data_IF_831974046005
#
_entry.id   IF_831974046005
#
_cell.length_a   1.000
_cell.length_b   1.000
_cell.length_c   1.000
_cell.angle_alpha   90.00
_cell.angle_beta   90.00
_cell.angle_gamma   90.00
#
_symmetry.space_group_name_H-M   'P 1'
#
loop_
_entity.id
_entity.type
_entity.pdbx_description
1 polymer ?
#
# COMPACT_ATOMS: atom_id res chain seq x y z
N UNK A 1 -0.24 -2.26 5.39
CA UNK A 1 -0.19 -1.65 6.78
C UNK A 1 -0.84 -2.30 8.28
N UNK A 2 -0.53 -3.04 8.99
CA UNK A 2 -0.89 -3.22 10.42
C UNK A 2 -1.71 -2.27 11.24
N UNK A 3 -2.03 -1.26 10.66
CA UNK A 3 -2.84 0.05 11.63
C UNK A 3 -3.90 0.61 10.58
N UNK A 4 -3.92 0.71 9.42
CA UNK A 4 -5.18 0.85 9.02
C UNK A 4 -5.46 -0.34 7.97
N UNK A 5 -6.73 -1.14 7.76
CA UNK A 5 -7.34 -1.83 6.47
C UNK A 5 -8.30 -1.51 5.85
N UNK A 6 -8.08 -0.81 4.45
CA UNK A 6 -9.24 -0.51 3.27
C UNK A 6 -10.16 -2.02 2.62
N UNK A 7 -11.31 -1.54 2.68
CA UNK A 7 -11.57 -2.85 2.12
C UNK A 7 -12.62 -1.45 0.93
N UNK A 8 -12.52 -2.26 0.07
CA UNK A 8 -13.17 -1.41 -1.09
C UNK A 8 -14.21 -2.49 -1.50
N UNK A 9 -15.73 -2.11 -2.19
CA UNK A 9 -16.63 -2.78 -2.47
C UNK A 9 -16.98 -2.42 -3.89
N UNK A 10 -16.39 -3.65 -4.81
CA UNK A 10 -16.90 -3.46 -6.02
C UNK A 10 -17.89 -4.00 -6.81
N UNK A 11 -19.16 -3.16 -7.37
CA UNK A 11 -19.94 -2.81 -8.05
C UNK A 11 -19.35 -3.85 -9.73
N UNK A 12 -19.39 -5.35 -9.42
CA UNK A 12 -19.11 -5.77 -10.55
C UNK A 12 -20.45 -5.83 -11.41
N UNK A 13 -20.22 -4.95 -12.86
CA UNK A 13 -21.28 -5.76 -14.46
C UNK A 13 -22.86 -5.13 -14.25
N UNK A 14 -23.56 -4.22 -12.77
CA UNK A 14 -24.90 -4.19 -13.25
C UNK A 14 -25.18 -2.80 -13.52
N UNK A 15 -24.94 -2.29 -14.53
CA UNK A 15 -24.97 -0.53 -15.04
C UNK A 15 -26.14 -1.05 -16.05
N UNK A 16 -27.12 -1.41 -15.69
CA UNK A 16 -28.38 -1.37 -16.56
C UNK A 16 -29.44 -0.60 -15.96
N UNK A 17 -29.56 0.94 -15.93
CA UNK A 17 -30.84 1.65 -15.94
C UNK A 17 -31.45 1.59 -13.85
N UNK A 18 -32.69 0.94 -14.04
CA UNK A 18 -33.43 1.56 -12.69
C UNK A 18 -33.19 0.47 -11.52
N UNK A 19 -32.25 -0.39 -11.58
CA UNK A 19 -31.96 -1.30 -10.62
C UNK A 19 -30.21 -0.91 -10.11
N UNK A 20 -30.00 0.47 -10.70
CA UNK A 20 -28.46 0.63 -9.43
C UNK A 20 -28.76 0.73 -8.49
N UNK A 21 -29.38 1.74 -7.75
CA UNK A 21 -29.83 1.41 -6.28
C UNK A 21 -30.04 0.42 -5.68
N UNK A 22 -30.90 -0.49 -6.15
CA UNK A 22 -31.02 -1.47 -5.28
C UNK A 22 -29.67 -2.69 -5.61
N UNK A 23 -29.42 -2.44 -6.78
CA UNK A 23 -27.93 -3.20 -6.69
C UNK A 23 -26.89 -3.28 -5.85
N UNK A 24 -26.73 -1.88 -5.90
CA UNK A 24 -25.37 -1.27 -4.86
C UNK A 24 -26.17 -1.15 -3.61
N UNK A 25 -27.31 -1.28 -3.03
CA UNK A 25 -27.78 -2.40 -1.61
C UNK A 25 -27.68 -3.30 -1.25
N UNK A 26 -28.16 -4.30 -2.44
CA UNK A 26 -28.23 -5.80 -2.29
C UNK A 26 -26.50 -6.06 -2.15
N UNK A 27 -25.97 -5.71 -2.87
CA UNK A 27 -24.13 -5.44 -3.07
C UNK A 27 -23.68 -5.39 -1.25
N UNK A 28 -23.96 -4.56 -1.05
CA UNK A 28 -23.36 -3.60 0.10
C UNK A 28 -23.94 -4.48 1.56
N UNK A 29 -25.31 -5.08 1.41
CA UNK A 29 -25.94 -5.92 2.18
C UNK A 29 -24.86 -7.41 2.34
N UNK A 30 -24.89 -7.62 1.36
CA UNK A 30 -23.67 -9.30 0.96
C UNK A 30 -22.33 -8.93 1.47
N UNK A 31 -22.03 -8.12 1.15
CA UNK A 31 -20.60 -7.14 1.49
C UNK A 31 -20.13 -7.14 3.10
N UNK A 32 -21.54 -6.53 3.54
CA UNK A 32 -21.56 -6.16 5.04
C UNK A 32 -21.46 -7.76 5.74
N UNK A 33 -22.34 -8.39 5.24
CA UNK A 33 -22.01 -9.86 6.11
C UNK A 33 -20.61 -10.66 5.62
N UNK A 34 -19.94 -10.45 4.85
CA UNK A 34 -18.87 -11.75 4.60
C UNK A 34 -17.57 -10.26 5.22
N UNK A 35 -17.55 -9.39 4.97
CA UNK A 35 -16.51 -8.36 5.61
C UNK A 35 -16.43 -8.73 7.12
N UNK A 36 -17.70 -9.13 7.94
CA UNK A 36 -17.94 -9.01 9.22
C UNK A 36 -17.53 -10.59 9.66
N UNK A 37 -17.23 -11.15 8.70
CA UNK A 37 -17.36 -12.78 9.12
C UNK A 37 -15.78 -12.55 8.87
N UNK A 38 -15.29 -12.21 7.64
CA UNK A 38 -14.16 -11.99 7.35
C UNK A 38 -12.70 -11.50 8.60
N UNK A 39 -13.48 -10.20 9.09
CA UNK A 39 -12.95 -9.88 10.41
C UNK A 39 -12.74 -10.87 11.28
N UNK A 40 -13.21 -11.54 11.69
CA UNK A 40 -13.26 -12.32 12.77
C UNK A 40 -12.42 -13.88 12.21
N UNK A 41 -12.62 -14.27 10.91
CA UNK A 41 -11.26 -15.68 10.29
C UNK A 41 -10.46 -15.23 10.47
N UNK A 42 -10.26 -13.84 9.90
CA UNK A 42 -8.64 -13.64 9.78
C UNK A 42 -7.62 -12.67 11.22
N UNK A 43 -9.11 -12.81 12.11
CA UNK A 43 -8.45 -11.60 13.40
C UNK A 43 -7.72 -10.68 12.83
N UNK A 44 -8.64 -9.42 11.63
CA UNK A 44 -8.14 -8.15 11.67
C UNK A 44 -8.21 -7.27 12.41
N UNK A 45 -8.00 -6.31 13.05
CA UNK A 45 -8.22 -5.46 14.20
C UNK A 45 -7.23 -3.73 13.73
N UNK A 46 -7.77 -3.27 14.25
CA UNK A 46 -7.48 -1.98 14.43
C UNK A 46 -8.35 -1.08 14.03
N UNK A 47 -7.99 -0.18 13.34
CA UNK A 47 -8.77 0.38 12.16
C UNK A 47 -8.94 -0.13 10.70
N UNK A 48 -10.41 -0.03 10.46
CA UNK A 48 -11.13 -0.40 9.36
C UNK A 48 -11.89 0.27 8.76
N UNK A 49 -11.43 0.32 7.01
CA UNK A 49 -12.20 1.85 6.85
C UNK A 49 -13.12 0.88 5.15
N UNK A 50 -14.07 0.51 4.89
CA UNK A 50 -15.00 -0.12 4.17
C UNK A 50 -15.60 1.41 2.84
N UNK A 51 -15.73 0.96 1.81
CA UNK A 51 -15.53 1.86 1.06
C UNK A 51 -17.04 0.99 -0.06
N UNK A 52 -18.38 1.40 0.85
CA UNK A 52 -19.38 0.77 0.12
C UNK A 52 -19.93 1.88 -1.18
N UNK A 53 -20.59 0.91 -2.02
CA UNK A 53 -21.11 1.17 -3.09
C UNK A 53 -21.82 2.34 -2.97
N UNK A 54 -21.81 3.35 -3.91
CA UNK A 54 -22.23 4.86 -3.34
C UNK A 54 -24.51 4.51 -3.50
N UNK A 55 -25.05 4.77 -2.50
CA UNK A 55 -26.29 4.60 -1.70
C UNK A 55 -27.03 5.96 -2.43
N UNK A 56 -27.93 6.75 -2.85
CA UNK A 56 -28.34 7.81 -2.56
C UNK A 56 -29.45 7.98 -1.75
N UNK A 57 -30.15 6.72 -1.69
CA UNK A 57 -31.25 6.53 -0.78
C UNK A 57 -31.00 6.08 1.42
N UNK A 58 -30.99 7.25 2.17
CA UNK A 58 -30.42 7.01 3.34
C UNK A 58 -30.94 5.69 3.76
N UNK A 59 -32.89 5.45 4.00
CA UNK A 59 -32.69 4.13 3.80
C UNK A 59 -32.10 3.05 4.02
N UNK A 60 -31.48 2.88 2.59
CA UNK A 60 -30.76 1.60 2.17
C UNK A 60 -29.16 2.24 2.96
N UNK A 61 -28.75 3.19 3.44
CA UNK A 61 -27.80 3.38 3.90
C UNK A 61 -27.22 2.70 5.37
N UNK A 62 -28.63 3.65 5.82
CA UNK A 62 -29.14 2.69 7.17
C UNK A 62 -29.71 1.36 7.28
N UNK A 63 -30.03 0.73 6.41
CA UNK A 63 -30.03 -0.46 6.32
C UNK A 63 -28.69 -1.60 6.68
N UNK A 64 -27.59 -0.77 5.38
CA UNK A 64 -26.91 -1.77 5.60
C UNK A 64 -26.08 -1.41 6.96
N UNK A 65 -25.86 -0.24 7.32
CA UNK A 65 -25.29 0.22 8.92
C UNK A 65 -26.00 -0.74 9.82
N UNK A 66 -27.53 -1.19 9.95
CA UNK A 66 -27.80 -1.75 11.09
C UNK A 66 -27.40 -3.04 10.87
N UNK A 67 -27.80 -3.97 8.99
CA UNK A 67 -27.23 -4.59 8.81
C UNK A 67 -25.27 -5.52 9.23
N UNK A 68 -24.55 -4.64 9.07
CA UNK A 68 -23.46 -4.48 9.85
C UNK A 68 -23.36 -4.83 11.27
N UNK A 69 -23.91 -3.87 12.15
CA UNK A 69 -23.93 -3.99 13.44
C UNK A 69 -24.58 -5.11 13.90
N UNK A 70 -25.28 -6.05 13.30
CA UNK A 70 -26.29 -6.73 13.75
C UNK A 70 -25.21 -8.12 13.48
N UNK A 71 -24.52 -7.90 12.65
CA UNK A 71 -23.21 -8.88 12.18
C UNK A 71 -21.97 -9.03 13.02
N UNK A 72 -21.75 -8.10 13.53
CA UNK A 72 -20.37 -7.55 14.49
C UNK A 72 -20.76 -7.99 16.14
N UNK A 73 -21.91 -8.19 15.86
CA UNK A 73 -22.46 -8.52 17.41
C UNK A 73 -21.79 -10.04 17.97
N UNK A 74 -21.63 -10.82 16.68
CA UNK A 74 -21.07 -12.00 17.36
C UNK A 74 -19.91 -12.10 16.89
N UNK A 75 -18.86 -10.82 17.21
CA UNK A 75 -17.84 -10.89 17.11
C UNK A 75 -17.57 -10.66 19.08
N UNK A 76 -16.79 -11.48 19.53
CA UNK A 76 -15.90 -11.37 20.80
C UNK A 76 -14.71 -10.07 21.17
N UNK A 77 -14.59 -9.41 19.81
CA UNK A 77 -13.15 -8.19 20.48
C UNK A 77 -14.75 -7.30 20.39
N UNK A 78 -14.09 -6.04 21.16
CA UNK A 78 -14.68 -4.98 21.48
C UNK A 78 -14.91 -4.33 19.76
N UNK A 79 -15.94 -3.64 19.58
CA UNK A 79 -15.71 -3.20 18.29
C UNK A 79 -16.46 -1.59 18.55
N UNK A 80 -16.27 -0.69 17.48
CA UNK A 80 -17.17 0.76 17.22
C UNK A 80 -17.00 0.94 16.08
N UNK A 81 -18.13 1.04 15.30
CA UNK A 81 -19.17 2.00 14.22
C UNK A 81 -19.30 3.00 14.35
N UNK A 82 -18.71 3.39 13.24
CA UNK A 82 -19.66 4.80 12.64
C UNK A 82 -20.91 4.91 11.85
N UNK A 83 -21.47 5.75 11.73
CA UNK A 83 -22.16 5.86 10.46
C UNK A 83 -21.51 6.23 9.57
N UNK A 84 -22.17 5.58 7.97
CA UNK A 84 -21.60 5.88 6.13
C UNK A 84 -22.16 7.37 6.49
N UNK A 85 -20.59 7.87 5.90
CA UNK A 85 -20.12 8.95 5.51
C UNK A 85 -20.83 9.45 3.97
N UNK A 86 -20.72 10.65 3.88
CA UNK A 86 -21.24 10.99 2.82
C UNK A 86 -20.43 10.99 1.84
N UNK A 87 -19.38 10.28 1.81
CA UNK A 87 -18.33 9.73 1.11
C UNK A 87 -18.48 7.98 0.38
N UNK A 88 -19.61 7.51 1.38
CA UNK A 88 -19.40 6.16 1.07
C UNK A 88 -18.92 5.61 1.56
N UNK A 89 -18.16 5.89 3.03
CA UNK A 89 -17.00 5.05 4.19
C UNK A 89 -17.77 4.53 5.01
N UNK A 90 -17.80 3.16 5.85
CA UNK A 90 -18.24 3.14 6.63
C UNK A 90 -16.62 2.80 7.98
N UNK A 91 -16.22 3.66 8.74
CA UNK A 91 -15.44 3.37 10.05
C UNK A 91 -15.86 2.35 10.78
N UNK A 92 -14.70 1.44 11.08
CA UNK A 92 -14.85 0.55 12.00
C UNK A 92 -13.47 0.14 12.94
N UNK A 93 -13.44 0.50 14.35
CA UNK A 93 -12.45 0.25 15.20
C UNK A 93 -12.73 -0.92 15.99
N UNK A 94 -12.06 -2.02 15.49
CA UNK A 94 -12.00 -3.24 15.86
C UNK A 94 -10.74 -3.71 17.43
N UNK A 95 -11.12 -4.15 18.32
CA UNK A 95 -9.86 -4.47 19.31
C UNK A 95 -8.84 -5.96 18.81
N UNK A 96 -7.35 -5.43 18.65
CA UNK A 96 -6.83 -6.21 18.71
C UNK A 96 -6.41 -7.29 19.93
N UNK A 97 -6.89 -8.41 19.73
CA UNK A 97 -6.96 -9.97 20.56
C UNK A 97 -5.78 -10.62 19.81
N UNK A 98 -5.12 -10.74 19.21
CA UNK A 98 -3.92 -11.43 18.76
C UNK A 98 -3.32 -10.79 17.52
N UNK A 99 -1.73 -11.43 17.09
CA UNK A 99 -1.58 -10.78 15.36
C UNK A 99 -2.51 -11.05 14.50
N UNK A 100 -2.91 -10.64 13.38
CA UNK A 100 -4.04 -11.30 12.38
C UNK A 100 -3.27 -12.21 11.85
N UNK A 101 -4.11 -13.08 10.85
CA UNK A 101 -3.69 -14.78 10.58
C UNK A 101 -2.67 -14.63 9.47
N UNK A 102 -2.76 -13.00 8.39
CA UNK A 102 -1.56 -13.26 7.84
C UNK A 102 -0.07 -12.76 8.39
N UNK A 103 0.06 -11.57 9.45
CA UNK A 103 0.72 -11.11 10.27
C UNK A 103 2.14 -12.61 10.82
N UNK A 104 1.05 -13.86 11.06
CA UNK A 104 0.93 -15.17 11.85
C UNK A 104 2.16 -15.99 10.56
N UNK A 105 1.24 -15.75 9.45
CA UNK A 105 1.66 -16.64 8.65
C UNK A 105 2.74 -16.15 6.98
N UNK A 106 2.83 -14.97 7.52
CA UNK A 106 3.60 -14.70 6.31
C UNK A 106 4.48 -13.65 6.83
N UNK A 107 5.97 -13.02 5.83
CA UNK A 107 7.33 -12.36 6.72
C UNK A 107 7.07 -11.11 5.56
N UNK A 108 7.02 -10.44 5.63
CA UNK A 108 8.14 -8.79 5.27
C UNK A 108 8.52 -9.46 4.05
N UNK A 109 8.14 -9.17 2.53
CA UNK A 109 8.73 -9.37 1.73
C UNK A 109 10.30 -8.87 1.69
N UNK A 110 11.38 -8.81 1.85
CA UNK A 110 12.61 -7.95 1.69
C UNK A 110 13.06 -7.45 0.30
N UNK A 111 12.63 -7.60 -0.76
CA UNK A 111 12.31 -6.65 -1.76
C UNK A 111 11.67 -5.46 -1.83
N UNK A 112 10.55 -5.64 -1.34
CA UNK A 112 9.50 -4.34 -1.21
C UNK A 112 9.12 -3.82 0.02
N UNK A 113 9.19 -4.75 0.94
CA UNK A 113 9.55 -4.28 2.55
C UNK A 113 7.65 -3.54 2.68
N UNK A 114 7.08 -4.66 1.96
CA UNK A 114 5.70 -5.02 2.24
C UNK A 114 4.86 -3.68 1.48
N UNK A 115 5.35 -2.77 0.51
CA UNK A 115 4.87 -1.79 -0.49
C UNK A 115 4.46 -2.49 -1.57
N UNK A 116 4.27 -3.53 -1.93
CA UNK A 116 3.85 -4.55 -2.89
C UNK A 116 4.52 -3.80 -4.51
N UNK A 117 5.19 -2.69 -4.42
CA UNK A 117 6.06 -2.27 -5.57
C UNK A 117 7.37 -2.18 -5.55
N UNK A 118 8.22 -2.65 -6.62
CA UNK A 118 10.14 -1.86 -6.58
C UNK A 118 9.56 -1.26 -7.64
N UNK A 119 10.94 -0.30 -6.98
CA UNK A 119 11.46 0.55 -8.27
C UNK A 119 11.86 -0.27 -9.19
N UNK A 120 12.00 0.61 -10.74
CA UNK A 120 12.64 0.18 -12.43
C UNK A 120 14.10 0.27 -12.46
N UNK A 121 14.56 0.35 -12.74
CA UNK A 121 16.25 -0.06 -13.26
C UNK A 121 16.38 1.10 -13.15
N UNK A 122 15.53 2.54 -14.02
CA UNK A 122 16.02 3.47 -14.51
C UNK A 122 15.74 4.77 -13.68
N UNK A 123 14.50 4.38 -12.89
CA UNK A 123 14.60 4.86 -11.27
C UNK A 123 15.22 5.07 -10.64
N UNK A 124 15.64 3.82 -10.36
CA UNK A 124 17.11 3.63 -9.67
C UNK A 124 17.87 4.17 -9.77
N UNK A 125 18.77 4.06 -10.39
CA UNK A 125 19.81 4.75 -11.56
C UNK A 125 19.75 5.97 -10.97
N UNK A 126 18.54 6.98 -11.13
CA UNK A 126 18.69 7.94 -11.50
C UNK A 126 18.11 8.71 -9.50
N UNK A 127 17.67 7.46 -9.03
CA UNK A 127 17.79 8.37 -7.33
C UNK A 127 19.30 7.69 -6.80
N UNK A 128 20.35 6.99 -7.52
CA UNK A 128 21.42 6.70 -7.41
C UNK A 128 22.62 7.73 -7.10
N UNK A 129 21.95 8.26 -8.64
CA UNK A 129 23.09 9.51 -9.36
C UNK A 129 22.92 10.84 -8.43
N UNK A 130 21.73 10.86 -8.02
CA UNK A 130 21.34 12.07 -6.94
C UNK A 130 22.25 11.72 -5.56
N UNK A 131 21.90 10.33 -4.80
CA UNK A 131 22.56 10.79 -3.69
C UNK A 131 24.39 10.59 -3.96
N UNK A 132 24.78 9.92 -4.98
CA UNK A 132 26.38 10.33 -5.52
C UNK A 132 26.58 11.53 -5.40
N UNK A 133 25.89 12.71 -6.44
CA UNK A 133 25.66 13.95 -5.84
C UNK A 133 25.85 14.90 -5.06
N UNK A 134 25.07 14.41 -3.87
CA UNK A 134 24.74 14.63 -2.51
C UNK A 134 25.86 14.36 -1.91
N UNK A 135 26.53 12.76 -1.84
CA UNK A 135 27.71 12.60 -1.00
C UNK A 135 28.82 13.12 -1.53
N UNK A 136 29.06 13.16 -2.73
CA UNK A 136 30.24 14.19 -3.66
C UNK A 136 30.31 15.65 -3.06
N UNK A 137 29.24 16.19 -2.93
CA UNK A 137 29.35 17.42 -1.75
C UNK A 137 29.90 17.48 -0.83
N UNK A 138 29.67 16.43 0.09
CA UNK A 138 30.16 16.96 1.16
C UNK A 138 31.85 17.00 1.19
N UNK A 139 32.17 18.00 2.14
CA UNK A 139 33.59 18.89 2.62
C UNK A 139 34.49 17.60 2.48
N UNK A 140 35.25 17.77 2.01
CA UNK A 140 36.55 16.99 2.41
C UNK A 140 36.60 15.46 1.66
N UNK A 141 36.07 14.91 0.72
CA UNK A 141 35.67 13.59 0.01
C UNK A 141 36.34 14.04 -1.33
N UNK A 142 37.31 12.69 -1.06
CA UNK A 142 38.06 12.20 -2.41
C UNK A 142 37.89 11.77 -3.36
N UNK A 143 37.09 10.34 -2.72
CA UNK A 143 36.25 9.06 -3.56
C UNK A 143 34.58 8.34 -2.73
N UNK A 144 34.13 8.46 -3.86
CA UNK A 144 32.94 7.88 -3.11
C UNK A 144 32.59 6.21 -4.08
N UNK A 145 32.37 5.39 -3.30
CA UNK A 145 32.10 3.73 -3.88
C UNK A 145 31.30 3.75 -3.47
N UNK A 146 30.55 3.26 -4.14
CA UNK A 146 29.17 2.69 -4.26
C UNK A 146 28.62 1.31 -5.10
N UNK A 147 28.17 -0.09 -4.46
CA UNK A 147 28.08 -1.09 -4.39
C UNK A 147 26.26 -0.99 -5.19
N UNK A 148 26.02 -1.62 -6.37
CA UNK A 148 24.88 -1.42 -6.89
C UNK A 148 24.76 -2.84 -7.87
N UNK A 149 23.41 -3.37 -7.79
CA UNK A 149 22.88 -4.58 -8.48
C UNK A 149 23.30 -4.31 -9.93
N UNK A 150 23.47 -5.06 -10.31
CA UNK A 150 24.68 -5.32 -11.82
C UNK A 150 23.51 -4.65 -13.18
N UNK A 151 22.45 -4.67 -13.37
CA UNK A 151 21.52 -4.35 -14.13
C UNK A 151 21.38 -2.54 -13.97
N UNK A 152 21.61 -2.31 -12.63
CA UNK A 152 21.84 -0.52 -12.27
C UNK A 152 23.10 -0.03 -12.51
N UNK A 153 24.17 -0.15 -12.39
CA UNK A 153 25.98 -0.14 -12.12
C UNK A 153 25.79 -0.33 -14.29
N UNK A 154 25.63 -1.60 -14.90
CA UNK A 154 25.18 -1.55 -15.90
C UNK A 154 24.67 -0.59 -16.91
N UNK A 155 23.74 0.18 -16.38
CA UNK A 155 23.25 1.44 -16.84
C UNK A 155 24.06 2.86 -16.58
N UNK A 156 24.36 2.75 -15.48
CA UNK A 156 25.24 3.63 -15.23
C UNK A 156 26.44 4.05 -15.65
N UNK A 157 27.05 3.16 -16.00
CA UNK A 157 28.38 3.23 -16.37
C UNK A 157 28.47 3.04 -17.98
N UNK A 158 27.36 2.76 -18.86
CA UNK A 158 27.31 2.88 -20.47
C UNK A 158 26.30 4.03 -20.40
N UNK A 159 25.29 4.31 -20.17
CA UNK A 159 24.03 5.17 -20.35
C UNK A 159 24.01 6.62 -19.89
N UNK A 160 24.60 6.24 -18.56
CA UNK A 160 24.32 7.58 -17.61
C UNK A 160 25.99 7.85 -17.38
N UNK A 161 26.67 7.55 -18.11
CA UNK A 161 28.30 7.80 -18.17
C UNK A 161 28.97 9.24 -18.05
N UNK A 162 28.33 10.12 -18.76
CA UNK A 162 28.32 11.69 -19.23
C UNK A 162 27.97 12.06 -17.99
N UNK A 163 26.73 11.82 -17.46
CA UNK A 163 26.75 12.20 -15.83
C UNK A 163 27.35 11.89 -14.91
N UNK A 164 27.92 10.91 -14.45
CA UNK A 164 28.82 10.86 -13.63
C UNK A 164 30.20 11.81 -13.88
N UNK A 165 30.49 11.90 -15.18
CA UNK A 165 32.02 12.15 -15.46
C UNK A 165 31.61 13.61 -14.56
N UNK A 166 29.77 14.42 -15.26
CA UNK A 166 29.66 15.91 -14.78
C UNK A 166 29.90 15.76 -13.31
N UNK A 167 29.49 15.40 -12.10
CA UNK A 167 29.32 14.96 -10.63
C UNK A 167 30.95 15.43 -11.11
N UNK A 168 31.90 14.17 -11.17
CA UNK A 168 33.16 14.26 -11.08
C UNK A 168 34.20 15.37 -11.24
N UNK A 169 34.10 15.64 -12.38
CA UNK A 169 34.58 17.06 -12.70
C UNK A 169 33.80 18.42 -11.84
N UNK A 170 32.30 18.60 -11.48
CA UNK A 170 32.17 19.18 -10.60
C UNK A 170 32.54 19.51 -9.00
N UNK A 171 32.67 18.04 -8.43
CA UNK A 171 32.93 17.97 -7.21
C UNK A 171 34.40 17.63 -6.75
N UNK A 172 35.28 17.56 -7.80
CA UNK A 172 36.86 17.14 -7.61
C UNK A 172 36.82 15.53 -7.36
N UNK A 173 35.62 14.78 -7.18
CA UNK A 173 35.61 13.58 -6.33
C UNK A 173 35.49 12.33 -7.47
N UNK A 174 36.13 11.06 -7.06
CA UNK A 174 36.46 10.17 -8.26
C UNK A 174 35.34 9.14 -7.36
N UNK A 175 34.71 9.08 -8.57
CA UNK A 175 33.13 8.21 -8.68
C UNK A 175 33.53 6.61 -8.81
N UNK A 176 33.59 5.30 -7.84
CA UNK A 176 33.92 4.17 -7.79
C UNK A 176 32.27 3.35 -8.11
N UNK A 177 31.70 2.77 -9.36
CA UNK A 177 30.88 1.95 -9.50
C UNK A 177 30.83 0.39 -9.52
N UNK A 178 30.58 -0.29 -8.26
CA UNK A 178 30.97 -1.78 -7.82
C UNK A 178 29.97 -2.54 -8.72
N UNK A 179 29.92 -3.38 -9.64
CA UNK A 179 28.58 -4.13 -9.84
C UNK A 179 28.88 -5.25 -8.89
N UNK A 180 27.63 -5.57 -7.93
CA UNK A 180 27.41 -6.56 -7.02
C UNK A 180 25.87 -7.57 -7.16
N UNK A 181 26.49 -9.09 -7.64
CA UNK A 181 25.43 -9.89 -7.89
C UNK A 181 24.37 -10.46 -6.69
N UNK A 182 24.56 -10.05 -5.58
CA UNK A 182 23.94 -10.08 -4.10
C UNK A 182 23.35 -8.92 -4.01
N UNK A 183 22.82 -8.12 -4.84
CA UNK A 183 22.27 -6.70 -4.34
C UNK A 183 20.88 -6.70 -5.39
N UNK A 184 19.57 -6.72 -4.86
CA UNK A 184 18.82 -6.68 -6.04
C UNK A 184 17.91 -5.70 -5.67
N UNK A 185 17.35 -4.91 -7.30
CA UNK A 185 16.14 -4.05 -7.08
C UNK A 185 15.32 -4.25 -6.47
#
# INVERSE_FOLDING_TARGET
TEALVSIDVNSSRSTKGRDIESTAFNTNIEAAIEISKQLRLRDIGGLIVIDFIDMENQKNQRSVENKMRDELKHDKARIQTNKISRFGLLEISRQRLRPSLGESISGVCPRCEGTGRVRDIQSTALSMLRTIEQECNKEKLQSVAIQLPIEVATLLLNEKRNDIRDIEAKSECTIVVIPNRYFEI
#
